data_IF_292045359928
#
_entry.id   IF_292045359928
#
_cell.length_a   1.000
_cell.length_b   1.000
_cell.length_c   1.000
_cell.angle_alpha   90.00
_cell.angle_beta   90.00
_cell.angle_gamma   90.00
#
_symmetry.space_group_name_H-M   'P 1'
#
loop_
_entity.id
_entity.type
_entity.pdbx_description
1 polymer ?
#
# COMPACT_ATOMS: atom_id res chain seq x y z
N UNK A 1 -35.30 -3.68 -15.59
CA UNK A 1 -35.26 -2.40 -14.88
C UNK A 1 -34.63 -2.10 -13.50
N UNK A 2 -33.40 -2.05 -13.63
CA UNK A 2 -32.67 -2.36 -12.17
C UNK A 2 -32.84 -0.87 -11.51
N UNK A 3 -33.72 -0.64 -10.81
CA UNK A 3 -34.12 0.84 -10.13
C UNK A 3 -33.58 1.10 -8.95
N UNK A 4 -32.36 0.26 -8.70
CA UNK A 4 -31.68 0.30 -6.94
C UNK A 4 -31.33 1.59 -7.12
N UNK A 5 -31.53 2.68 -6.16
CA UNK A 5 -31.42 3.96 -5.42
C UNK A 5 -29.47 3.42 -4.88
N UNK A 6 -28.85 3.65 -5.52
CA UNK A 6 -26.99 3.45 -4.83
C UNK A 6 -27.23 4.54 -4.01
N UNK A 7 -27.84 3.90 -2.50
CA UNK A 7 -27.47 4.39 -0.93
C UNK A 7 -26.09 4.49 -0.76
N UNK A 8 -25.26 4.62 0.16
CA UNK A 8 -24.03 4.74 0.42
C UNK A 8 -22.77 5.27 -0.26
N UNK A 9 -22.96 5.62 -1.52
CA UNK A 9 -21.68 6.74 -1.92
C UNK A 9 -21.19 7.61 -0.79
N UNK A 10 -19.81 7.11 -0.59
CA UNK A 10 -18.75 8.44 -0.31
C UNK A 10 -18.09 8.77 -1.06
N UNK A 11 -18.39 10.45 -0.79
CA UNK A 11 -17.08 11.28 -1.21
C UNK A 11 -15.47 11.08 -1.03
N UNK A 12 -14.90 10.43 -2.05
CA UNK A 12 -13.17 10.10 -1.43
C UNK A 12 -12.41 11.20 -2.20
N UNK A 13 -11.94 11.95 -1.51
CA UNK A 13 -10.76 13.02 -1.59
C UNK A 13 -9.50 12.18 -2.12
N UNK A 14 -8.68 12.99 -2.43
CA UNK A 14 -7.07 12.14 -2.59
C UNK A 14 -6.45 12.03 -1.07
N UNK A 15 -6.72 12.99 -0.06
CA UNK A 15 -5.86 12.46 1.19
C UNK A 15 -6.68 11.95 2.21
N UNK A 16 -8.20 11.37 1.45
CA UNK A 16 -8.76 10.17 2.66
C UNK A 16 -7.90 9.20 3.23
N UNK A 17 -8.33 8.93 4.52
CA UNK A 17 -7.58 7.60 4.95
C UNK A 17 -8.76 6.62 5.30
N UNK A 18 -8.01 5.56 5.21
CA UNK A 18 -9.01 3.99 5.83
C UNK A 18 -9.26 4.59 7.02
N UNK A 19 -10.41 4.57 7.38
CA UNK A 19 -10.71 5.03 9.32
C UNK A 19 -10.74 3.58 9.61
N UNK A 20 -11.61 3.45 11.00
CA UNK A 20 -11.53 2.26 11.46
C UNK A 20 -13.42 1.74 11.14
N UNK A 21 -14.07 2.44 10.60
CA UNK A 21 -15.24 1.92 10.14
C UNK A 21 -14.76 1.06 8.59
N UNK A 22 -13.89 1.72 8.12
CA UNK A 22 -13.73 0.92 7.10
C UNK A 22 -13.00 -0.37 7.03
N UNK A 23 -12.28 -0.40 7.90
CA UNK A 23 -11.54 -1.67 7.98
C UNK A 23 -12.64 -2.85 8.91
N UNK A 24 -13.46 -1.63 10.05
CA UNK A 24 -14.38 -2.81 10.74
C UNK A 24 -15.40 -3.55 9.27
N UNK A 25 -15.83 -2.61 8.46
CA UNK A 25 -16.36 -3.02 7.36
C UNK A 25 -15.60 -4.40 6.08
N UNK A 26 -14.60 -3.66 6.25
CA UNK A 26 -13.67 -4.96 5.48
C UNK A 26 -13.82 -6.49 6.05
N UNK A 27 -13.39 -6.41 7.57
CA UNK A 27 -13.83 -7.54 8.25
C UNK A 27 -15.28 -8.28 8.59
N UNK A 28 -16.24 -7.24 8.49
CA UNK A 28 -17.41 -8.22 8.08
C UNK A 28 -17.58 -8.83 6.96
N UNK A 29 -17.05 -8.26 5.59
CA UNK A 29 -16.47 -8.86 4.70
C UNK A 29 -16.16 -9.91 4.34
N UNK A 30 -14.92 -10.16 4.63
CA UNK A 30 -14.17 -11.37 4.58
C UNK A 30 -15.13 -12.68 5.78
N UNK A 31 -15.73 -11.79 6.90
CA UNK A 31 -16.88 -13.03 7.47
C UNK A 31 -17.86 -13.48 6.37
N UNK A 32 -18.57 -12.82 5.61
CA UNK A 32 -19.21 -12.83 4.70
C UNK A 32 -18.89 -13.90 3.78
N UNK A 33 -17.89 -13.62 2.91
CA UNK A 33 -17.23 -14.29 2.21
C UNK A 33 -16.22 -15.94 2.66
N UNK A 34 -16.80 -16.38 4.30
CA UNK A 34 -16.34 -16.84 4.95
C UNK A 34 -14.82 -17.49 4.94
N UNK A 35 -13.99 -16.45 4.99
CA UNK A 35 -12.61 -16.63 4.72
C UNK A 35 -12.23 -16.52 6.42
N UNK A 36 -11.66 -17.57 6.49
CA UNK A 36 -11.10 -17.64 8.10
C UNK A 36 -10.08 -16.47 8.49
N UNK A 37 -10.25 -15.76 9.29
CA UNK A 37 -9.38 -14.52 10.16
C UNK A 37 -9.10 -15.14 11.48
N UNK A 38 -7.45 -14.91 11.49
CA UNK A 38 -6.59 -15.11 12.83
C UNK A 38 -6.94 -14.28 13.44
N UNK A 39 -7.47 -13.72 14.74
CA UNK A 39 -7.28 -12.10 15.16
C UNK A 39 -6.17 -11.38 15.32
N UNK A 40 -5.44 -12.51 15.81
CA UNK A 40 -4.25 -12.00 15.91
C UNK A 40 -2.89 -11.87 14.72
N UNK A 41 -3.20 -12.98 13.87
CA UNK A 41 -2.25 -12.24 12.65
C UNK A 41 -3.45 -10.83 12.02
N UNK A 42 -4.72 -10.99 12.07
CA UNK A 42 -5.27 -9.66 11.22
C UNK A 42 -4.84 -8.29 12.08
N UNK A 43 -4.82 -8.19 13.62
CA UNK A 43 -4.43 -7.43 14.38
C UNK A 43 -3.01 -6.81 13.98
N UNK A 44 -1.63 -7.77 13.84
CA UNK A 44 -0.33 -7.73 13.63
C UNK A 44 -0.24 -7.01 12.39
N UNK A 45 -1.34 -7.15 11.29
CA UNK A 45 -0.84 -6.40 10.08
C UNK A 45 -1.90 -5.22 9.50
N UNK A 46 -2.73 -4.78 10.76
CA UNK A 46 -3.22 -3.65 10.39
C UNK A 46 -3.20 -2.53 9.11
N UNK A 47 -1.44 -2.00 9.58
CA UNK A 47 -1.09 -1.13 8.72
C UNK A 47 -1.53 -1.50 7.42
N UNK A 48 -0.78 -3.00 7.22
CA UNK A 48 -0.78 -3.44 5.91
C UNK A 48 -1.75 -3.37 5.28
N UNK A 49 -3.47 -3.73 5.97
CA UNK A 49 -4.23 -3.73 5.62
C UNK A 49 -5.13 -2.87 4.98
N UNK A 50 -4.99 -1.64 5.79
CA UNK A 50 -5.52 -0.30 5.67
C UNK A 50 -4.68 0.62 4.63
N UNK A 51 -3.27 -0.06 3.97
CA UNK A 51 -2.62 0.22 2.77
C UNK A 51 -3.34 -0.30 1.88
N UNK A 52 -3.76 -1.54 1.88
CA UNK A 52 -4.05 -2.37 0.65
C UNK A 52 -5.55 -2.18 0.74
N UNK A 53 -6.18 -2.13 1.72
CA UNK A 53 -7.68 -1.41 1.49
C UNK A 53 -7.68 -0.01 0.58
N UNK A 54 -7.00 0.89 0.82
CA UNK A 54 -6.34 2.14 0.41
C UNK A 54 -5.93 2.55 -1.30
N UNK A 55 -5.40 1.33 -1.39
CA UNK A 55 -4.92 1.26 -2.27
C UNK A 55 -5.68 0.51 -3.65
N UNK A 56 -6.58 -0.13 -3.15
CA UNK A 56 -7.76 -0.66 -3.68
C UNK A 56 -8.84 0.15 -4.15
N UNK A 57 -9.18 1.15 -3.06
CA UNK A 57 -9.91 2.58 -3.40
C UNK A 57 -8.77 3.51 -4.59
N UNK A 58 -7.83 3.78 -4.54
CA UNK A 58 -6.98 4.80 -4.88
C UNK A 58 -7.16 4.06 -6.34
N UNK A 59 -7.33 2.86 -6.73
CA UNK A 59 -6.52 2.38 -7.63
C UNK A 59 -8.28 2.77 -8.83
N UNK A 60 -9.35 2.29 -7.80
CA UNK A 60 -10.54 2.19 -8.73
C UNK A 60 -11.08 3.97 -9.08
N UNK A 61 -11.13 4.60 -7.84
CA UNK A 61 -11.44 5.88 -7.83
C UNK A 61 -10.61 7.04 -8.95
N UNK A 62 -9.36 6.83 -8.81
CA UNK A 62 -8.22 7.47 -9.05
C UNK A 62 -7.27 7.19 -10.65
N UNK A 63 -5.83 6.85 -9.87
CA UNK A 63 -4.98 6.13 -11.02
C UNK A 63 -4.12 4.89 -9.94
N UNK A 64 -4.15 4.19 -11.02
CA UNK A 64 -2.99 2.95 -10.61
C UNK A 64 -1.52 3.87 -9.98
N UNK A 65 -1.08 4.99 -10.86
CA UNK A 65 0.25 6.03 -10.59
C UNK A 65 -0.20 6.76 -8.97
N UNK A 66 -1.23 6.82 -8.82
CA UNK A 66 -1.77 7.68 -7.59
C UNK A 66 -1.86 6.80 -6.07
N UNK A 67 -1.97 5.27 -6.75
CA UNK A 67 -2.40 4.16 -5.64
C UNK A 67 -0.92 3.75 -5.35
N UNK A 68 -0.21 3.09 -6.58
CA UNK A 68 1.18 2.60 -6.17
C UNK A 68 2.22 3.79 -5.35
N UNK A 69 1.68 5.17 -5.59
CA UNK A 69 2.88 6.24 -4.92
C UNK A 69 2.74 5.85 -3.49
N UNK A 70 1.27 6.02 -3.15
CA UNK A 70 0.51 6.07 -1.76
C UNK A 70 1.11 4.76 -1.44
N UNK A 71 1.10 3.77 -2.33
CA UNK A 71 1.36 2.10 -1.14
C UNK A 71 3.24 2.50 -1.25
N UNK A 72 4.08 2.90 -1.98
CA UNK A 72 5.33 2.97 -1.87
C UNK A 72 5.71 4.09 -0.25
N UNK A 73 5.05 4.87 0.08
CA UNK A 73 5.02 5.79 1.04
C UNK A 73 5.25 4.99 2.35
N UNK A 74 4.52 4.17 2.41
CA UNK A 74 3.77 3.52 3.90
C UNK A 74 4.92 2.16 3.32
N UNK A 75 4.75 1.32 2.39
CA UNK A 75 5.65 0.04 2.19
C UNK A 75 6.71 -0.13 2.97
N UNK A 76 6.97 -0.73 4.14
CA UNK A 76 8.47 -0.51 4.66
C UNK A 76 9.12 -1.03 3.86
N UNK A 77 9.23 -2.33 2.99
CA UNK A 77 10.16 -2.96 1.81
C UNK A 77 10.60 -2.03 0.94
N UNK A 78 9.60 -0.93 0.55
CA UNK A 78 9.78 -0.18 -0.85
C UNK A 78 10.28 0.70 -0.34
N UNK A 79 10.10 1.19 0.95
CA UNK A 79 11.29 2.44 2.25
C UNK A 79 13.00 1.91 1.90
N UNK A 80 13.02 0.71 2.06
CA UNK A 80 14.11 0.00 2.37
C UNK A 80 14.99 -0.21 1.18
N UNK A 81 13.96 -0.64 0.18
CA UNK A 81 14.94 -0.92 -1.04
C UNK A 81 15.26 0.76 -1.80
N UNK A 82 14.10 1.57 -1.74
CA UNK A 82 14.92 2.90 -2.26
C UNK A 82 15.94 3.79 -0.96
N UNK A 83 16.55 3.36 0.41
CA UNK A 83 17.43 3.71 1.10
C UNK A 83 18.41 2.92 0.31
N UNK A 84 18.75 2.31 -0.33
CA UNK A 84 19.72 1.36 -0.93
C UNK A 84 20.47 1.79 -2.33
N UNK A 85 19.98 2.71 -2.44
CA UNK A 85 20.25 3.52 -3.85
C UNK A 85 21.48 4.25 -3.35
N UNK A 86 21.66 4.89 -2.15
CA UNK A 86 22.86 5.62 -1.91
C UNK A 86 24.00 4.65 -1.74
N UNK A 87 23.90 3.76 -1.20
CA UNK A 87 24.59 2.82 -0.49
C UNK A 87 25.00 2.00 -2.24
N UNK A 88 23.88 1.51 -3.33
CA UNK A 88 24.41 1.09 -4.42
C UNK A 88 25.49 2.09 -5.37
N UNK A 89 25.38 3.48 -5.18
CA UNK A 89 26.04 4.67 -5.58
C UNK A 89 27.58 4.66 -5.07
N UNK A 90 27.39 4.68 -3.82
CA UNK A 90 28.67 4.34 -3.43
C UNK A 90 29.37 3.69 -3.92
N UNK A 91 29.12 2.33 -3.60
CA UNK A 91 29.72 0.67 -3.93
C UNK A 91 30.02 0.58 -5.76
N UNK A 92 29.06 1.58 -6.59
CA UNK A 92 29.46 1.70 -8.18
C UNK A 92 30.75 2.27 -8.29
N UNK A 93 31.09 3.92 -7.30
CA UNK A 93 31.94 4.82 -7.39
C UNK A 93 33.48 4.13 -7.17
N UNK A 94 33.43 3.20 -5.68
CA UNK A 94 34.17 2.49 -5.34
C UNK A 94 35.01 1.48 -6.53
N UNK A 95 34.19 0.75 -7.05
CA UNK A 95 34.73 -0.01 -8.03
C UNK A 95 35.41 0.58 -9.25
N UNK A 96 34.83 2.05 -9.66
CA UNK A 96 35.55 2.70 -10.43
C UNK A 96 36.86 3.27 -10.49
N UNK A 97 36.65 3.36 -8.60
CA UNK A 97 37.94 3.76 -8.32
C UNK A 97 39.20 2.79 -8.47
N UNK A 98 38.86 1.71 -7.82
CA UNK A 98 40.06 0.21 -8.22
C UNK A 98 40.57 0.27 -9.24
N UNK A 99 39.05 0.08 -10.17
CA UNK A 99 39.58 -0.34 -11.77
C UNK A 99 40.57 0.71 -11.94
N UNK A 100 40.61 1.83 -11.70
CA UNK A 100 41.55 3.43 -12.15
C UNK A 100 42.56 2.97 -11.29
N UNK A 101 42.69 2.44 -10.50
CA UNK A 101 44.47 2.19 -9.61
C UNK A 101 45.15 1.07 -10.08
N UNK A 102 44.58 0.09 -10.74
CA UNK A 102 45.04 -1.32 -11.21
C UNK A 102 45.66 -1.41 -12.55
N UNK A 103 45.64 -0.05 -13.19
CA UNK A 103 46.65 -0.01 -14.29
C UNK A 103 47.81 1.18 -13.92
#
# INVERSE_FOLDING_TARGET
RFSQQSSGRKVVVRDFVVDDAMLADFREELRREKIKIEDDAFNKDLDFIRAMIRFEIDRVVFTLADARRHLNMVDPQAQTALGMFGEAQKLTLLNRAGNKAGL
#
